data_IF_831294575791
#
_entry.id   IF_831294575791
#
_cell.length_a   1.000
_cell.length_b   1.000
_cell.length_c   1.000
_cell.angle_alpha   90.00
_cell.angle_beta   90.00
_cell.angle_gamma   90.00
#
_symmetry.space_group_name_H-M   'P 1'
#
loop_
_entity.id
_entity.type
_entity.pdbx_description
1 polymer ?
#
# COMPACT_ATOMS: atom_id res chain seq x y z
N UNK A 1 0.87 -22.70 1.59
CA UNK A 1 0.15 -21.34 0.79
C UNK A 1 0.56 -19.98 0.60
N UNK A 2 0.90 -19.30 -0.07
CA UNK A 2 1.19 -17.79 -0.03
C UNK A 2 0.59 -17.41 -0.66
N UNK A 3 0.04 -15.90 0.07
CA UNK A 3 -0.78 -14.85 -0.80
C UNK A 3 0.45 -13.75 -1.26
N UNK A 4 -0.04 -13.86 -2.16
CA UNK A 4 0.57 -12.20 -2.75
C UNK A 4 -0.32 -10.90 -2.76
N UNK A 5 0.34 -9.91 -2.15
CA UNK A 5 -0.41 -9.00 -1.78
C UNK A 5 0.86 -7.67 -2.60
N UNK A 6 -0.09 -6.73 -3.95
CA UNK A 6 0.43 -5.96 -4.48
C UNK A 6 0.12 -4.21 -3.45
N UNK A 7 1.44 -3.49 -3.39
CA UNK A 7 0.98 -2.66 -2.54
C UNK A 7 1.45 -1.12 -3.64
N UNK A 8 0.58 0.17 -3.59
CA UNK A 8 1.14 1.41 -4.26
C UNK A 8 1.64 2.18 -3.64
N UNK A 9 2.98 2.66 -3.49
CA UNK A 9 3.48 3.96 -3.06
C UNK A 9 3.41 5.04 -3.99
N UNK A 10 2.42 6.01 -3.49
CA UNK A 10 1.51 6.98 -4.50
C UNK A 10 2.26 8.25 -3.65
N UNK A 11 3.21 8.83 -4.33
CA UNK A 11 4.11 10.68 -3.68
C UNK A 11 3.57 11.48 -3.99
N UNK A 12 3.67 12.66 -3.49
CA UNK A 12 3.12 13.90 -3.78
C UNK A 12 3.60 15.01 -3.33
N UNK A 13 4.45 16.18 -3.52
CA UNK A 13 5.26 17.50 -2.87
C UNK A 13 5.32 16.66 -1.75
N UNK A 14 6.60 15.40 -1.59
CA UNK A 14 7.10 14.67 -0.34
C UNK A 14 6.56 14.36 0.42
N UNK A 15 5.09 13.95 0.28
CA UNK A 15 4.10 13.01 1.33
C UNK A 15 3.88 11.87 0.05
N UNK A 16 3.44 11.16 1.28
CA UNK A 16 3.20 9.56 0.58
C UNK A 16 1.41 9.43 0.73
N UNK A 17 0.71 8.58 0.31
CA UNK A 17 -0.47 8.72 0.35
C UNK A 17 -0.88 7.37 1.16
N UNK A 18 -1.38 7.09 2.47
CA UNK A 18 -1.70 6.49 3.26
C UNK A 18 -3.22 6.07 3.61
N UNK A 19 -3.67 4.99 4.17
CA UNK A 19 -5.19 4.58 4.32
C UNK A 19 -4.99 4.47 5.78
N UNK A 20 -6.33 4.72 6.57
CA UNK A 20 -6.61 3.78 7.85
C UNK A 20 -7.81 2.79 7.51
N UNK A 21 -6.98 1.37 8.14
CA UNK A 21 -8.42 0.39 7.84
C UNK A 21 -9.63 0.72 8.78
N UNK A 22 -10.92 0.68 7.93
CA UNK A 22 -12.01 0.76 8.40
C UNK A 22 -12.43 -0.24 9.41
N UNK A 23 -13.20 0.31 10.17
CA UNK A 23 -13.85 -0.89 11.77
C UNK A 23 -14.44 -1.70 10.92
N UNK A 24 -14.87 -2.12 9.86
CA UNK A 24 -15.45 -3.45 9.43
C UNK A 24 -14.13 -4.55 8.95
N UNK A 25 -12.80 -4.09 8.32
CA UNK A 25 -11.84 -4.42 7.91
C UNK A 25 -11.44 -5.54 9.11
N UNK A 26 -10.42 -6.30 8.76
CA UNK A 26 -9.05 -6.99 9.93
C UNK A 26 -8.45 -5.60 10.39
N UNK A 27 -7.41 -5.81 11.20
CA UNK A 27 -6.75 -4.53 11.29
C UNK A 27 -7.35 -3.31 11.53
N UNK A 28 -8.85 -3.62 11.93
CA UNK A 28 -9.13 -1.99 12.05
C UNK A 28 -8.78 -1.19 12.92
N UNK A 29 -8.37 0.15 12.52
CA UNK A 29 -7.35 1.42 12.80
C UNK A 29 -6.04 1.13 12.63
N UNK A 30 -5.50 0.22 11.92
CA UNK A 30 -3.99 0.22 11.41
C UNK A 30 -3.76 1.23 10.05
N UNK A 31 -2.71 1.65 9.96
CA UNK A 31 -2.72 2.56 8.45
C UNK A 31 -1.82 1.25 7.57
N UNK A 32 -1.66 1.86 6.65
CA UNK A 32 -1.44 1.24 5.47
C UNK A 32 -0.96 1.60 4.02
N UNK A 33 -0.06 1.70 3.26
CA UNK A 33 0.11 1.80 1.86
C UNK A 33 -1.06 0.95 1.04
N UNK A 34 -2.13 1.74 0.25
CA UNK A 34 -3.39 1.18 -0.52
C UNK A 34 -2.63 0.04 -1.43
N UNK A 35 -3.55 -1.07 -1.76
CA UNK A 35 -2.85 -2.00 -2.37
C UNK A 35 -4.02 -3.33 -2.10
N UNK A 36 -3.73 -4.60 -2.62
CA UNK A 36 -5.10 -5.53 -2.02
C UNK A 36 -4.31 -6.89 -2.90
N UNK A 37 -4.87 -7.68 -2.91
CA UNK A 37 -4.29 -9.38 -3.08
C UNK A 37 -4.30 -9.50 -4.49
N UNK A 38 -3.61 -10.38 -5.22
CA UNK A 38 -3.47 -10.12 -6.55
C UNK A 38 -4.29 -11.51 -7.00
N UNK A 39 -5.03 -11.25 -8.12
CA UNK A 39 -6.16 -12.14 -8.70
C UNK A 39 -5.65 -13.07 -9.72
N UNK A 40 -6.07 -14.05 -9.78
CA UNK A 40 -5.83 -15.27 -11.21
C UNK A 40 -5.78 -14.43 -12.13
N UNK A 41 -4.88 -14.75 -13.14
CA UNK A 41 -4.43 -14.18 -14.24
C UNK A 41 -4.54 -13.17 -14.58
N UNK A 42 -3.83 -12.36 -13.44
CA UNK A 42 -3.31 -11.01 -13.67
C UNK A 42 -2.25 -10.07 -13.29
N UNK A 43 -1.43 -9.30 -14.17
CA UNK A 43 0.02 -9.18 -13.50
C UNK A 43 -0.05 -8.18 -12.23
N UNK A 44 1.22 -8.56 -11.48
CA UNK A 44 1.47 -7.66 -10.30
C UNK A 44 0.74 -5.97 -10.53
N UNK A 45 1.33 -5.60 -12.08
CA UNK A 45 0.98 -4.06 -12.31
C UNK A 45 -0.90 -3.93 -12.33
N UNK A 46 -1.63 -5.13 -13.43
CA UNK A 46 -2.65 -4.71 -13.32
C UNK A 46 -3.24 -5.14 -12.04
N UNK A 47 -3.02 -5.82 -11.15
CA UNK A 47 -3.50 -5.78 -9.63
C UNK A 47 -3.52 -4.49 -9.20
N UNK A 48 -1.99 -3.70 -8.83
CA UNK A 48 -1.96 -2.16 -8.46
C UNK A 48 -3.11 -1.56 -8.92
N UNK A 49 -3.18 -1.39 -10.16
CA UNK A 49 -4.27 -0.94 -11.36
C UNK A 49 -5.51 -0.73 -10.53
N UNK A 50 -5.78 -1.74 -10.71
CA UNK A 50 -7.53 -1.85 -10.11
C UNK A 50 -7.28 -1.99 -8.69
N UNK A 51 -6.87 -2.15 -7.84
CA UNK A 51 -6.93 -1.91 -6.76
C UNK A 51 -6.82 -0.65 -6.12
N UNK A 52 -6.24 0.14 -7.10
CA UNK A 52 -6.43 1.92 -6.60
C UNK A 52 -7.30 2.40 -7.74
N UNK A 53 -7.84 1.43 -8.39
CA UNK A 53 -9.32 2.42 -8.90
C UNK A 53 -10.70 1.59 -7.83
N UNK A 54 -9.96 0.76 -7.26
CA UNK A 54 -11.42 0.06 -6.04
C UNK A 54 -11.37 0.93 -5.27
N UNK A 55 -10.76 1.32 -4.57
CA UNK A 55 -10.36 2.05 -3.70
C UNK A 55 -10.02 2.87 -2.99
N UNK A 56 -9.81 3.74 -4.02
CA UNK A 56 -9.31 5.49 -4.13
C UNK A 56 -10.11 5.50 -5.22
N UNK A 57 -10.68 5.49 -6.17
CA UNK A 57 -11.06 5.94 -7.30
C UNK A 57 -10.04 6.67 -8.09
N UNK A 58 -8.84 6.27 -8.29
CA UNK A 58 -7.70 7.32 -9.27
C UNK A 58 -7.04 6.00 -10.56
N UNK A 59 -6.97 6.61 -11.47
CA UNK A 59 -6.19 5.76 -12.29
C UNK A 59 -4.79 6.18 -12.47
N UNK A 60 -3.76 5.19 -12.27
CA UNK A 60 -2.76 5.49 -12.03
C UNK A 60 -1.92 4.85 -13.13
N UNK A 61 -0.46 5.45 -13.51
CA UNK A 61 1.09 4.92 -14.27
C UNK A 61 1.12 3.82 -13.20
N UNK A 62 1.58 2.99 -13.19
CA UNK A 62 2.62 2.11 -12.68
C UNK A 62 3.85 2.09 -12.79
N UNK A 63 5.32 2.23 -11.67
CA UNK A 63 6.51 2.49 -12.33
C UNK A 63 7.13 1.44 -12.05
N UNK A 64 8.34 1.50 -11.22
CA UNK A 64 9.08 0.24 -10.79
C UNK A 64 8.67 -0.39 -9.36
N UNK A 65 9.17 -1.29 -9.63
CA UNK A 65 8.94 -2.32 -8.36
C UNK A 65 9.93 -1.88 -7.29
N UNK A 66 9.69 -1.08 -5.91
CA UNK A 66 10.42 -0.34 -5.35
C UNK A 66 11.05 -1.85 -4.25
N UNK A 67 10.27 -2.40 -3.81
CA UNK A 67 10.78 -3.80 -2.69
C UNK A 67 9.85 -5.02 -2.75
N UNK A 68 10.41 -6.14 -2.72
CA UNK A 68 9.28 -7.34 -1.98
C UNK A 68 9.68 -8.05 -1.39
N UNK A 69 9.22 -8.67 -0.43
CA UNK A 69 10.03 -9.77 0.51
C UNK A 69 8.68 -10.40 0.62
N UNK A 70 9.26 -11.55 1.86
CA UNK A 70 7.81 -12.11 2.52
C UNK A 70 7.67 -12.07 4.01
N UNK A 71 6.11 -12.00 4.38
CA UNK A 71 6.15 -11.49 5.56
C UNK A 71 5.15 -13.16 6.48
N UNK A 72 5.39 -13.24 7.37
CA UNK A 72 4.63 -14.38 7.99
C UNK A 72 3.55 -13.82 8.84
N UNK A 73 2.27 -13.92 8.89
CA UNK A 73 1.68 -13.62 10.25
C UNK A 73 0.41 -14.39 10.51
N UNK A 74 -0.10 -14.92 11.88
CA UNK A 74 -0.82 -15.92 12.26
C UNK A 74 -0.72 -17.08 11.35
N UNK A 75 -0.17 -17.90 11.19
CA UNK A 75 0.91 -18.90 10.20
C UNK A 75 0.05 -18.67 8.55
N UNK A 76 0.00 -17.57 8.33
CA UNK A 76 -0.49 -17.09 7.01
C UNK A 76 1.09 -16.63 6.55
N UNK A 77 1.64 -17.14 5.42
CA UNK A 77 2.39 -16.21 4.54
C UNK A 77 2.24 -15.22 3.38
N UNK A 78 2.75 -14.34 3.43
CA UNK A 78 2.59 -13.96 2.44
C UNK A 78 3.63 -13.07 1.39
N UNK A 79 3.24 -12.81 0.41
CA UNK A 79 4.77 -11.98 0.01
C UNK A 79 4.10 -10.62 -0.48
N UNK A 80 4.64 -9.96 -0.37
CA UNK A 80 4.33 -8.38 -0.88
C UNK A 80 5.40 -7.79 -1.59
N UNK A 81 4.62 -7.06 -2.37
CA UNK A 81 5.17 -5.97 -3.65
C UNK A 81 4.86 -4.86 -3.85
N UNK A 82 5.47 -3.73 -3.83
CA UNK A 82 5.40 -2.48 -3.35
C UNK A 82 6.12 -1.84 -4.94
N UNK A 83 5.14 -1.59 -5.62
CA UNK A 83 5.31 -0.55 -6.63
C UNK A 83 5.36 0.66 -6.43
N UNK A 84 6.13 1.83 -6.95
CA UNK A 84 6.11 3.26 -6.77
C UNK A 84 5.49 3.46 -8.26
N UNK A 85 4.34 4.23 -7.88
CA UNK A 85 3.01 4.96 -8.91
C UNK A 85 3.54 6.43 -9.44
N UNK A 86 4.03 5.90 -10.32
CA UNK A 86 4.65 7.25 -11.09
C UNK A 86 3.73 8.30 -11.59
N UNK A 87 2.58 8.02 -12.10
CA UNK A 87 1.49 9.41 -12.33
C UNK A 87 0.54 8.77 -11.70
N UNK A 88 -1.10 9.60 -11.86
CA UNK A 88 -2.38 9.06 -11.33
C UNK A 88 -3.08 10.59 -11.79
N UNK A 89 -4.64 10.37 -12.30
CA UNK A 89 -5.64 11.20 -12.29
C UNK A 89 -6.52 10.97 -11.72
N UNK A 90 -7.08 12.42 -11.05
CA UNK A 90 -8.26 11.87 -9.96
C UNK A 90 -7.71 11.98 -8.88
N UNK A 91 -9.11 12.98 -7.43
CA UNK A 91 -8.64 13.11 -6.51
C UNK A 91 -9.20 11.65 -5.36
N UNK A 92 -7.84 11.14 -4.81
CA UNK A 92 -8.25 10.16 -4.26
C UNK A 92 -8.94 10.14 -2.91
N UNK A 93 -10.05 9.25 -2.85
CA UNK A 93 -11.62 9.13 -1.88
C UNK A 93 -11.48 8.14 -1.04
N UNK A 94 -12.08 7.76 0.25
CA UNK A 94 -11.29 6.64 0.97
C UNK A 94 -12.88 6.02 0.54
N UNK A 95 -12.61 4.76 -0.11
CA UNK A 95 -13.69 3.82 -1.17
C UNK A 95 -14.18 2.91 0.36
N UNK A 96 -13.24 2.75 1.24
CA UNK A 96 -12.75 1.12 1.97
C UNK A 96 -11.92 1.88 3.10
N UNK A 97 -11.21 2.60 2.90
CA UNK A 97 -10.62 3.18 4.23
C UNK A 97 -11.22 4.28 5.18
N UNK A 98 -11.55 4.22 5.98
CA UNK A 98 -11.80 5.17 6.65
C UNK A 98 -11.62 6.69 7.12
N UNK A 99 -10.07 7.03 6.54
CA UNK A 99 -9.33 7.46 6.31
C UNK A 99 -8.07 7.84 5.61
N UNK A 100 -7.84 8.58 4.66
CA UNK A 100 -6.95 9.20 3.83
C UNK A 100 -5.95 10.01 4.52
N UNK A 101 -4.56 9.95 4.21
CA UNK A 101 -4.19 11.12 4.56
C UNK A 101 -2.73 11.16 3.47
N UNK A 102 -2.01 12.61 3.30
CA UNK A 102 -0.90 12.66 2.78
C UNK A 102 0.56 12.88 3.70
N UNK A 103 0.89 11.49 4.05
CA UNK A 103 2.02 11.88 5.37
C UNK A 103 3.72 12.04 5.10
N UNK A 104 4.63 12.51 5.48
CA UNK A 104 5.75 12.61 5.26
C UNK A 104 6.22 11.46 6.04
N UNK A 105 7.51 10.72 5.39
CA UNK A 105 8.06 10.10 6.19
C UNK A 105 8.90 9.81 7.29
N UNK A 106 8.92 10.65 7.52
CA UNK A 106 9.64 11.54 8.83
C UNK A 106 8.57 11.23 9.91
N UNK A 107 6.96 11.32 9.51
CA UNK A 107 5.88 11.39 10.45
C UNK A 107 5.54 9.44 10.57
N UNK A 108 6.17 8.90 9.83
CA UNK A 108 5.68 8.07 9.50
C UNK A 108 5.65 6.67 11.27
N UNK A 109 6.01 7.25 11.86
CA UNK A 109 6.36 6.82 13.11
C UNK A 109 5.57 6.85 13.99
N UNK A 110 4.78 8.18 14.00
CA UNK A 110 3.50 8.26 14.65
C UNK A 110 2.16 7.58 14.26
N UNK A 111 1.82 7.07 13.16
CA UNK A 111 0.58 5.58 12.70
C UNK A 111 1.46 4.66 13.11
N UNK A 112 0.35 3.85 13.32
CA UNK A 112 0.41 2.54 13.77
C UNK A 112 -0.25 1.71 12.30
N UNK A 113 1.14 0.88 11.52
CA UNK A 113 1.31 0.53 10.28
C UNK A 113 0.72 -1.10 10.60
N UNK A 114 0.27 -1.63 9.67
CA UNK A 114 0.44 -2.96 9.14
C UNK A 114 1.33 -3.76 9.84
N UNK A 115 2.03 -4.85 10.27
CA UNK A 115 2.88 -5.41 10.46
C UNK A 115 3.46 -5.67 9.49
N UNK A 116 3.12 -6.34 8.21
CA UNK A 116 3.44 -6.72 6.76
C UNK A 116 4.09 -5.09 5.98
N UNK A 117 3.50 -3.93 6.43
CA UNK A 117 4.26 -2.70 6.38
C UNK A 117 5.41 -2.63 6.37
N UNK A 118 5.81 -2.66 7.90
CA UNK A 118 6.94 -1.97 8.45
C UNK A 118 8.23 -2.71 8.11
N UNK A 119 9.03 -3.53 7.72
CA UNK A 119 9.78 -3.25 6.60
C UNK A 119 9.95 -2.59 5.43
N UNK A 120 8.79 -2.19 5.09
CA UNK A 120 9.43 -1.17 4.06
C UNK A 120 9.24 0.13 4.82
N UNK A 121 8.77 0.62 5.69
CA UNK A 121 8.82 1.98 6.57
C UNK A 121 9.93 2.00 6.54
N UNK A 122 10.97 0.74 7.27
CA UNK A 122 12.43 0.76 7.58
C UNK A 122 13.19 1.08 6.66
N UNK A 123 13.08 0.88 5.60
CA UNK A 123 13.79 0.96 4.30
C UNK A 123 13.64 2.25 3.70
N UNK A 124 12.30 2.71 4.10
CA UNK A 124 11.88 3.98 3.76
C UNK A 124 13.03 4.94 4.23
N UNK A 125 12.97 4.93 5.43
CA UNK A 125 13.33 5.74 6.46
C UNK A 125 15.38 6.02 6.77
N UNK A 126 15.47 4.94 5.92
CA UNK A 126 16.71 4.52 5.91
C UNK A 126 16.88 4.95 4.39
N UNK A 127 16.28 5.57 3.76
CA UNK A 127 16.79 6.00 2.35
C UNK A 127 17.41 5.26 1.62
N UNK A 128 16.81 3.59 1.54
CA UNK A 128 17.50 1.82 1.20
C UNK A 128 16.24 2.53 -0.34
N UNK A 129 15.34 3.23 -0.65
CA UNK A 129 14.39 2.66 -1.43
C UNK A 129 13.54 4.29 -1.58
#
# INVERSE_FOLDING_TARGET
MVIKVVGGIIKKENRYLIGRRGPKEKMAGFWEFPGGKLEENESKKECIKRELKEELDIVVVVGELISEYQYSYSDISYHLYFYRIDDFIGEPIPIVHDRLIWAKSNDFKKYNFLPGDNPLIDLMLNNKV
#
